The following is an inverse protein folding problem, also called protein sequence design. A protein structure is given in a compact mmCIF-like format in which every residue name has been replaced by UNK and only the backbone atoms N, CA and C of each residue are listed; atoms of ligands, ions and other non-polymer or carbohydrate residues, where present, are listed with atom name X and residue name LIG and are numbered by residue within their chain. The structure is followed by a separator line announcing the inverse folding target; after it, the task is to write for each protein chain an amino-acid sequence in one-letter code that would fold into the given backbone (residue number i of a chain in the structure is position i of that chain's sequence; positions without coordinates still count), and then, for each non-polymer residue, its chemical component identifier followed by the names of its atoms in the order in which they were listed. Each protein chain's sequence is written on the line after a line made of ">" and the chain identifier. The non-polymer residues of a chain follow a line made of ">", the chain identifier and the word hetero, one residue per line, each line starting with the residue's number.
data_IF_130113935661
#
_entry.id   IF_130113935661
#
_cell.length_a   1.000
_cell.length_b   1.000
_cell.length_c   1.000
_cell.angle_alpha   90.00
_cell.angle_beta   90.00
_cell.angle_gamma   90.00
#
_symmetry.space_group_name_H-M   'P 1'
#
loop_
_entity.id
_entity.type
_entity.pdbx_description
1 polymer ?
#
# COMPACT_ATOMS: atom_id res chain seq x y z
N UNK A 1 29.28 35.66 -8.99
CA UNK A 1 30.36 36.07 -7.99
C UNK A 1 29.70 34.81 -7.40
N UNK A 2 31.01 33.91 -7.15
CA UNK A 2 30.98 32.45 -6.82
C UNK A 2 30.92 33.21 -4.67
N UNK A 3 30.04 32.81 -4.02
CA UNK A 3 30.23 32.42 -2.89
C UNK A 3 30.96 32.26 -2.11
N UNK A 4 31.96 32.84 -1.50
CA UNK A 4 33.15 32.04 -1.15
C UNK A 4 33.40 31.88 0.40
N UNK A 5 32.14 31.27 1.35
CA UNK A 5 31.43 31.21 2.67
C UNK A 5 30.51 30.35 2.76
N UNK A 6 30.61 29.07 3.22
CA UNK A 6 29.53 28.25 3.50
C UNK A 6 28.65 29.16 4.59
N UNK A 7 27.28 29.14 4.15
CA UNK A 7 26.21 30.43 4.73
C UNK A 7 25.04 29.71 5.00
N UNK A 8 25.17 30.04 6.31
CA UNK A 8 23.50 29.28 6.65
C UNK A 8 22.48 30.17 6.90
N UNK A 9 21.50 30.65 6.06
CA UNK A 9 20.66 32.00 5.75
C UNK A 9 18.97 31.17 6.81
N UNK A 10 18.79 32.23 7.48
CA UNK A 10 17.40 32.25 8.51
C UNK A 10 16.56 32.44 7.96
N UNK A 11 15.71 32.07 7.34
CA UNK A 11 14.60 33.05 7.26
C UNK A 11 12.91 32.22 7.43
N UNK A 12 11.94 32.95 7.76
CA UNK A 12 10.94 32.62 9.44
C UNK A 12 10.41 30.98 8.71
N UNK A 13 10.49 30.52 7.78
CA UNK A 13 10.06 29.40 7.62
C UNK A 13 10.91 28.05 6.78
N UNK A 14 12.35 28.60 6.62
CA UNK A 14 13.05 27.77 6.10
C UNK A 14 14.58 28.38 6.46
N UNK A 15 15.48 27.74 6.20
CA UNK A 15 16.77 27.45 5.94
C UNK A 15 17.66 27.32 4.97
N UNK A 16 18.08 28.45 4.24
CA UNK A 16 19.62 28.48 3.01
C UNK A 16 20.19 27.76 3.81
N UNK A 17 21.31 26.67 3.12
CA UNK A 17 22.22 26.23 3.70
C UNK A 17 23.23 25.95 2.63
N UNK A 18 24.04 27.08 2.40
CA UNK A 18 25.20 26.96 1.04
C UNK A 18 26.16 26.23 1.84
N UNK A 19 26.48 25.27 1.05
CA UNK A 19 28.08 24.88 1.35
C UNK A 19 29.12 24.22 -0.03
N UNK A 20 30.17 24.28 0.10
CA UNK A 20 31.00 24.49 -1.01
C UNK A 20 31.56 22.97 -0.56
N UNK A 21 31.47 21.92 -1.39
CA UNK A 21 31.43 20.56 -1.71
C UNK A 21 32.66 20.73 -3.01
N UNK A 22 32.97 19.56 -3.20
CA UNK A 22 33.96 19.10 -4.36
C UNK A 22 33.53 18.21 -5.01
N UNK A 23 33.51 17.97 -6.11
CA UNK A 23 33.32 16.84 -6.71
C UNK A 23 34.13 15.46 -6.86
N UNK A 24 33.68 14.36 -6.36
CA UNK A 24 35.02 12.90 -5.43
C UNK A 24 34.89 12.00 -6.56
N UNK A 25 34.42 11.96 -7.49
CA UNK A 25 34.58 10.94 -8.83
C UNK A 25 35.36 11.18 -9.43
N UNK A 26 36.43 10.43 -9.40
CA UNK A 26 37.99 10.53 -10.31
C UNK A 26 38.01 10.16 -11.80
N UNK A 27 37.02 9.79 -11.93
CA UNK A 27 36.69 9.50 -13.69
C UNK A 27 35.83 10.68 -14.64
N UNK A 28 35.45 11.77 -13.65
CA UNK A 28 34.87 13.24 -14.40
C UNK A 28 35.59 13.94 -14.77
N UNK A 29 35.97 14.67 -15.48
CA UNK A 29 36.30 15.69 -16.09
C UNK A 29 36.31 16.94 -15.11
N UNK A 30 35.86 17.13 -14.22
CA UNK A 30 35.19 18.17 -13.21
C UNK A 30 35.75 17.48 -11.82
N UNK A 31 36.77 16.55 -11.73
CA UNK A 31 37.36 16.13 -10.75
C UNK A 31 37.95 17.09 -9.84
N UNK A 32 37.29 17.38 -8.32
CA UNK A 32 38.03 18.74 -7.17
C UNK A 32 37.76 19.89 -7.80
N UNK A 33 36.67 20.16 -8.89
CA UNK A 33 36.28 20.97 -8.96
C UNK A 33 35.07 21.54 -7.88
N UNK A 34 34.88 23.22 -7.39
CA UNK A 34 34.73 23.45 -6.19
C UNK A 34 32.68 23.80 -6.51
N UNK A 35 31.87 22.59 -6.53
CA UNK A 35 30.70 23.01 -6.28
C UNK A 35 30.16 23.51 -5.41
N UNK A 36 28.81 24.35 -5.39
CA UNK A 36 27.91 24.73 -4.51
C UNK A 36 26.94 24.24 -4.44
N UNK A 37 26.37 23.62 -3.66
CA UNK A 37 25.46 22.61 -2.63
C UNK A 37 24.40 23.85 -1.96
N UNK A 38 23.20 23.91 -2.83
CA UNK A 38 22.45 24.59 -1.94
C UNK A 38 21.10 23.55 -1.41
N UNK A 39 21.23 23.30 -0.04
CA UNK A 39 20.01 22.27 0.40
C UNK A 39 19.26 23.61 1.26
N UNK A 40 17.82 23.55 0.74
CA UNK A 40 16.85 23.80 1.62
C UNK A 40 16.63 23.30 2.83
N UNK A 41 16.36 24.04 4.13
CA UNK A 41 15.90 23.12 4.90
C UNK A 41 14.41 23.53 5.48
N UNK A 42 13.73 22.75 5.48
CA UNK A 42 11.84 23.41 6.16
C UNK A 42 12.51 22.88 7.65
N UNK A 43 11.33 23.61 7.86
CA UNK A 43 11.19 22.58 9.79
C UNK A 43 10.00 21.55 9.84
N UNK A 44 9.53 20.91 8.49
CA UNK A 44 9.49 19.76 7.80
C UNK A 44 10.04 18.86 7.68
N UNK A 45 11.66 19.11 7.57
CA UNK A 45 12.80 18.60 7.02
C UNK A 45 13.79 18.88 5.56
N UNK A 46 14.73 18.16 5.42
CA UNK A 46 15.63 18.34 3.83
C UNK A 46 14.29 17.72 3.01
N UNK A 47 14.71 17.97 1.26
CA UNK A 47 13.79 17.95 0.44
C UNK A 47 14.25 16.42 0.03
N UNK A 48 15.24 16.66 -0.26
CA UNK A 48 16.09 15.05 -0.07
C UNK A 48 15.93 14.14 0.89
N UNK A 49 15.10 14.35 2.47
CA UNK A 49 14.68 13.40 3.23
C UNK A 49 13.74 12.71 2.91
N UNK A 50 12.90 13.73 2.15
CA UNK A 50 11.28 13.53 1.73
C UNK A 50 11.60 12.25 0.39
N UNK A 51 12.41 12.35 -0.46
CA UNK A 51 12.56 11.98 -1.78
C UNK A 51 12.76 10.40 -0.83
N UNK A 52 13.95 10.46 -0.52
CA UNK A 52 13.94 8.80 0.18
C UNK A 52 13.27 8.20 1.19
N UNK A 53 12.09 8.80 1.54
CA UNK A 53 10.81 8.18 2.16
C UNK A 53 9.96 7.79 1.18
N UNK A 54 9.94 8.94 0.36
CA UNK A 54 8.71 8.30 -0.69
C UNK A 54 9.33 7.26 -1.61
N UNK A 55 10.50 7.07 -1.84
CA UNK A 55 10.76 5.95 -2.69
C UNK A 55 11.31 4.60 -1.58
N UNK A 56 11.48 4.77 -0.80
CA UNK A 56 11.51 3.39 0.16
C UNK A 56 9.89 3.21 0.73
N UNK A 57 8.72 3.99 0.57
CA UNK A 57 7.45 3.89 0.73
C UNK A 57 6.90 3.32 -0.90
N UNK A 58 7.51 3.45 -1.94
CA UNK A 58 7.06 2.84 -3.28
C UNK A 58 7.28 1.83 -3.54
N UNK A 59 9.20 1.32 -3.15
CA UNK A 59 9.51 -0.07 -2.49
C UNK A 59 8.87 -0.83 -1.64
N UNK A 60 8.72 -0.16 -0.26
CA UNK A 60 8.05 -1.24 0.61
C UNK A 60 6.64 -1.51 -0.13
N UNK A 61 5.62 -0.94 -0.35
CA UNK A 61 4.25 -1.43 -1.22
C UNK A 61 4.51 -2.37 -2.77
N UNK A 62 5.96 -2.11 -2.52
CA UNK A 62 5.73 -3.68 -3.79
C UNK A 62 6.28 -4.67 -3.25
N UNK A 63 7.34 -4.83 -2.53
CA UNK A 63 7.26 -6.05 -1.46
C UNK A 63 6.58 -6.78 -0.27
N UNK A 64 5.79 -5.69 0.58
CA UNK A 64 5.24 -6.28 1.93
C UNK A 64 4.56 -6.98 1.91
N UNK A 65 4.83 -7.98 2.93
CA UNK A 65 4.02 -9.22 3.18
C UNK A 65 3.22 -8.82 4.58
N UNK A 66 1.95 -9.51 4.47
CA UNK A 66 1.49 -9.11 5.26
C UNK A 66 1.27 -8.68 7.07
N UNK A 67 2.02 -8.24 7.23
CA UNK A 67 2.48 -7.93 8.83
C UNK A 67 2.82 -6.33 9.24
N UNK A 68 2.19 -5.48 8.19
CA UNK A 68 2.86 -4.23 8.69
C UNK A 68 1.94 -3.20 7.89
N UNK A 69 0.50 -3.72 7.33
CA UNK A 69 -0.38 -3.09 6.64
C UNK A 69 -1.09 -1.95 7.37
N UNK A 70 -1.46 -1.78 9.03
CA UNK A 70 -1.70 -0.42 9.65
C UNK A 70 -0.95 0.63 8.97
N UNK A 71 0.56 0.08 9.69
CA UNK A 71 1.70 0.89 9.84
C UNK A 71 2.05 1.44 8.23
N UNK A 72 2.09 1.01 7.42
CA UNK A 72 2.20 1.57 5.70
C UNK A 72 1.48 2.81 5.42
N UNK A 73 -0.10 2.41 5.43
CA UNK A 73 -0.98 3.32 5.45
C UNK A 73 -0.78 4.60 6.26
N UNK A 74 -0.22 4.29 7.49
CA UNK A 74 -0.38 6.03 8.54
C UNK A 74 1.42 6.73 8.03
N UNK A 75 2.57 5.78 7.89
CA UNK A 75 3.44 6.12 6.88
C UNK A 75 3.13 7.13 5.46
N UNK A 76 2.45 6.61 4.99
CA UNK A 76 1.49 6.93 3.59
C UNK A 76 1.26 8.49 4.03
N UNK A 77 0.40 8.50 4.91
CA UNK A 77 -0.55 9.27 5.06
C UNK A 77 0.52 10.25 5.64
N UNK A 78 1.74 10.27 6.66
CA UNK A 78 2.30 11.56 7.40
C UNK A 78 3.27 11.89 6.00
N UNK A 79 3.73 10.92 5.11
CA UNK A 79 4.53 11.70 3.94
C UNK A 79 4.12 12.47 3.11
N UNK A 80 2.80 12.09 2.98
CA UNK A 80 1.80 13.05 2.15
C UNK A 80 1.44 14.32 2.55
N UNK A 81 1.20 14.71 3.70
CA UNK A 81 1.20 15.43 5.24
C UNK A 81 2.42 16.66 4.38
N UNK A 82 3.59 16.08 4.81
CA UNK A 82 4.57 16.61 4.93
C UNK A 82 5.00 17.27 3.22
N UNK A 83 4.87 16.33 2.34
CA UNK A 83 4.88 16.74 0.76
C UNK A 83 4.06 18.25 0.14
N UNK A 84 2.48 18.16 0.50
CA UNK A 84 1.64 18.78 0.33
C UNK A 84 2.05 20.07 1.11
N UNK A 85 2.39 19.81 3.05
CA UNK A 85 2.86 21.40 3.40
C UNK A 85 4.31 22.12 2.79
N UNK A 86 5.01 21.24 2.39
CA UNK A 86 6.07 21.79 1.79
C UNK A 86 5.91 22.35 0.13
N UNK A 87 5.27 21.78 -0.59
CA UNK A 87 4.12 22.21 -1.57
C UNK A 87 3.75 23.46 -1.15
N UNK A 88 2.71 24.14 -0.64
CA UNK A 88 1.92 25.34 -0.24
C UNK A 88 2.75 26.34 0.07
N UNK A 89 4.22 25.67 1.22
CA UNK A 89 5.00 27.29 1.45
C UNK A 89 6.08 27.35 -0.29
N UNK A 90 6.14 26.49 -0.79
CA UNK A 90 6.88 26.56 -1.69
C UNK A 90 6.53 27.47 -2.89
N UNK A 91 5.36 26.97 -3.39
CA UNK A 91 4.31 27.62 -4.39
C UNK A 91 4.39 29.00 -3.96
N UNK A 92 3.71 29.42 -2.88
CA UNK A 92 3.00 31.05 -2.87
C UNK A 92 4.90 31.88 -3.10
N UNK A 93 5.79 31.16 -2.45
CA UNK A 93 7.07 31.49 -2.75
C UNK A 93 7.89 32.05 -4.38
N UNK A 94 8.07 30.62 -4.34
CA UNK A 94 8.12 30.58 -5.94
C UNK A 94 7.21 31.45 -6.82
N UNK A 95 6.01 31.74 -6.66
CA UNK A 95 4.92 32.80 -7.45
C UNK A 95 5.54 34.21 -7.15
N UNK A 96 5.59 34.60 -6.09
CA UNK A 96 6.64 36.04 -5.86
C UNK A 96 8.01 36.12 -6.39
N UNK A 97 8.80 35.16 -6.05
CA UNK A 97 10.20 35.68 -6.62
C UNK A 97 9.86 34.88 -8.37
N UNK A 98 9.05 34.45 -8.77
CA UNK A 98 9.14 34.82 -10.38
C UNK A 98 8.23 35.99 -10.27
N UNK A 99 7.26 36.48 -9.90
CA UNK A 99 7.01 38.09 -10.12
C UNK A 99 8.18 39.38 -9.76
N UNK A 100 9.28 38.49 -8.61
CA UNK A 100 9.84 39.73 -8.75
C UNK A 100 10.70 39.73 -9.85
N UNK A 101 11.54 38.75 -9.86
CA UNK A 101 12.10 38.46 -11.23
C UNK A 101 11.87 38.83 -12.77
N UNK A 102 10.83 38.63 -13.07
CA UNK A 102 10.22 39.41 -14.25
C UNK A 102 10.24 41.14 -14.14
N UNK A 103 9.75 41.55 -13.11
CA UNK A 103 9.72 42.90 -12.57
C UNK A 103 10.82 43.68 -13.12
N UNK A 104 11.68 42.60 -12.17
CA UNK A 104 13.45 43.04 -12.25
C UNK A 104 13.96 43.04 -13.81
N UNK A 105 13.48 42.71 -14.84
CA UNK A 105 13.92 42.11 -16.00
C UNK A 105 13.23 43.57 -16.45
N UNK A 106 11.76 43.65 -16.68
CA UNK A 106 11.24 44.34 -17.38
C UNK A 106 11.43 46.00 -17.33
N UNK A 107 11.78 46.79 -15.92
CA UNK A 107 11.73 47.60 -15.65
C UNK A 107 12.48 48.44 -15.13
N UNK A 108 13.56 47.77 -15.33
CA UNK A 108 15.25 48.70 -14.63
C UNK A 108 15.56 49.62 -15.69
N UNK A 109 15.62 50.79 -15.61
CA UNK A 109 16.13 52.10 -16.30
C UNK A 109 17.38 52.96 -15.42
N UNK A 110 17.16 52.89 -14.17
CA UNK A 110 17.52 53.38 -13.09
C UNK A 110 18.70 53.05 -11.83
N UNK A 111 19.14 51.69 -12.10
CA UNK A 111 20.02 51.04 -11.26
C UNK A 111 21.15 50.36 -11.49
N UNK A 112 22.47 50.50 -11.25
CA UNK A 112 23.47 49.88 -11.99
C UNK A 112 23.66 48.54 -11.52
N UNK A 113 23.08 47.54 -11.97
CA UNK A 113 23.30 46.17 -11.13
C UNK A 113 22.44 44.99 -12.08
N UNK A 114 22.85 44.82 -12.98
CA UNK A 114 22.57 43.41 -14.31
C UNK A 114 22.57 42.05 -13.84
N UNK A 115 23.30 42.28 -12.24
CA UNK A 115 23.80 40.92 -11.88
C UNK A 115 22.74 40.25 -10.79
N UNK A 116 21.79 41.31 -10.11
CA UNK A 116 21.13 41.12 -9.46
C UNK A 116 19.90 40.61 -10.08
N UNK A 117 19.49 40.96 -11.44
CA UNK A 117 18.22 39.73 -11.53
C UNK A 117 18.62 38.65 -11.87
N UNK A 118 20.07 38.79 -12.72
CA UNK A 118 20.64 37.19 -13.09
C UNK A 118 20.75 35.91 -11.98
N UNK A 119 21.42 36.26 -10.44
CA UNK A 119 20.96 35.76 -9.23
C UNK A 119 19.71 35.28 -9.08
N UNK A 120 18.48 36.38 -9.05
CA UNK A 120 17.15 36.13 -8.79
C UNK A 120 16.95 34.97 -10.06
N UNK A 121 17.12 35.54 -11.01
CA UNK A 121 16.23 34.02 -11.85
C UNK A 121 17.19 32.86 -11.74
N UNK A 122 18.04 32.92 -11.16
CA UNK A 122 18.76 31.34 -11.08
C UNK A 122 17.87 31.28 -9.42
N UNK A 123 18.01 31.58 -8.22
CA UNK A 123 16.85 31.51 -7.25
C UNK A 123 15.24 30.78 -7.56
N UNK A 124 15.27 31.63 -8.85
CA UNK A 124 13.78 31.35 -9.30
C UNK A 124 13.58 29.52 -9.49
N UNK A 125 14.69 29.53 -10.86
CA UNK A 125 14.67 28.36 -11.43
C UNK A 125 15.10 27.16 -10.21
N UNK A 126 15.74 27.38 -9.68
CA UNK A 126 15.55 26.54 -8.41
C UNK A 126 14.45 26.53 -7.44
N UNK A 127 14.02 27.65 -7.52
CA UNK A 127 12.33 27.13 -6.49
C UNK A 127 11.43 25.93 -7.61
N UNK A 128 11.48 26.66 -9.13
CA UNK A 128 10.37 26.14 -9.85
C UNK A 128 10.82 24.86 -9.83
N UNK A 129 11.99 24.02 -10.08
CA UNK A 129 12.56 22.97 -9.80
C UNK A 129 12.01 22.09 -8.94
N UNK A 130 12.61 22.49 -8.13
CA UNK A 130 11.99 21.87 -6.17
C UNK A 130 10.47 21.79 -5.90
N UNK A 131 9.84 22.96 -6.77
CA UNK A 131 8.42 22.48 -6.53
C UNK A 131 7.73 21.64 -8.01
N UNK A 132 8.56 21.01 -9.04
CA UNK A 132 8.16 20.27 -9.59
C UNK A 132 8.30 19.03 -9.08
N UNK A 133 9.32 18.78 -8.69
CA UNK A 133 9.91 17.50 -7.79
C UNK A 133 9.00 17.42 -6.55
N UNK A 134 8.42 18.13 -5.67
CA UNK A 134 7.26 17.49 -5.02
C UNK A 134 5.89 17.42 -5.71
N UNK A 135 5.86 18.06 -6.69
CA UNK A 135 4.56 17.36 -7.23
C UNK A 135 5.12 16.10 -7.89
N UNK A 136 6.15 15.92 -8.43
CA UNK A 136 6.44 14.29 -8.71
C UNK A 136 6.58 13.45 -7.71
N UNK A 137 7.04 13.50 -6.40
CA UNK A 137 6.81 12.89 -5.00
C UNK A 137 5.46 12.57 -4.92
N UNK A 138 4.08 13.28 -4.62
CA UNK A 138 2.50 13.53 -4.49
C UNK A 138 2.40 12.59 -5.84
N UNK A 139 2.94 12.93 -6.80
CA UNK A 139 1.95 11.69 -8.00
C UNK A 139 2.95 10.23 -7.54
N UNK A 140 4.29 10.29 -7.31
CA UNK A 140 4.68 8.85 -6.79
C UNK A 140 3.78 8.15 -5.69
N UNK A 141 3.35 9.06 -4.67
CA UNK A 141 2.84 8.71 -3.57
C UNK A 141 1.44 8.08 -3.30
N UNK A 142 0.94 9.07 -4.22
CA UNK A 142 -0.35 8.93 -4.84
C UNK A 142 -0.99 7.58 -5.59
N UNK A 143 0.40 6.89 -6.41
CA UNK A 143 0.38 5.81 -7.05
C UNK A 143 0.71 4.61 -6.26
N UNK A 144 1.40 4.94 -5.37
CA UNK A 144 1.92 3.96 -4.28
C UNK A 144 0.86 3.73 -3.37
N UNK A 145 -0.31 4.43 -2.79
CA UNK A 145 -1.40 4.52 -2.11
C UNK A 145 -2.51 3.64 -2.72
N UNK A 146 -2.67 3.81 -3.66
CA UNK A 146 -3.73 3.26 -4.82
C UNK A 146 -3.08 1.37 -5.39
N UNK A 147 -1.93 0.81 -5.39
CA UNK A 147 -1.12 0.12 -5.57
C UNK A 147 -1.30 -0.68 -4.49
N UNK A 148 -1.11 -0.41 -3.35
CA UNK A 148 -1.14 -0.87 -1.93
C UNK A 148 -2.46 -0.98 -1.72
N UNK A 149 -3.62 -0.52 -1.60
CA UNK A 149 -4.79 -0.69 -1.27
C UNK A 149 -5.75 -1.61 -2.61
N UNK A 150 -4.76 -1.90 -3.75
CA UNK A 150 -5.19 -3.01 -4.74
C UNK A 150 -4.55 -4.34 -4.16
N UNK A 151 -3.34 -4.01 -3.59
CA UNK A 151 -2.82 -5.27 -3.02
C UNK A 151 -3.66 -5.98 -1.80
N UNK A 152 -3.98 -5.00 -0.95
CA UNK A 152 -4.92 -6.03 0.33
C UNK A 152 -5.98 -6.13 -0.40
N UNK A 153 -6.59 -5.40 -1.28
CA UNK A 153 -7.64 -6.40 -2.14
C UNK A 153 -7.76 -7.78 -2.49
N UNK A 154 -6.47 -7.64 -3.50
CA UNK A 154 -5.78 -9.16 -3.97
C UNK A 154 -5.45 -10.11 -2.83
N UNK A 155 -5.01 -9.83 -1.76
CA UNK A 155 -4.57 -10.19 -0.39
C UNK A 155 -6.21 -10.66 0.55
N UNK A 156 -6.76 -9.68 0.61
CA UNK A 156 -8.47 -10.24 1.17
C UNK A 156 -9.13 -11.38 0.34
N UNK A 157 -9.03 -11.48 -1.03
CA UNK A 157 -9.85 -11.98 -1.46
C UNK A 157 -9.25 -13.90 -2.08
N UNK A 158 -7.53 -13.64 -1.91
CA UNK A 158 -6.97 -14.84 -1.81
C UNK A 158 -7.53 -15.76 -0.58
N UNK A 159 -7.48 -14.65 0.72
CA UNK A 159 -7.65 -14.85 2.19
C UNK A 159 -9.47 -15.35 1.93
N UNK A 160 -10.41 -14.80 1.69
CA UNK A 160 -11.84 -15.33 1.21
C UNK A 160 -11.97 -16.51 0.34
N UNK A 161 -10.90 -16.59 -0.67
CA UNK A 161 -11.00 -17.59 -1.64
C UNK A 161 -10.67 -19.13 -0.57
N UNK A 162 -9.38 -19.03 0.16
CA UNK A 162 -9.28 -20.29 1.16
C UNK A 162 -10.24 -20.33 2.45
N UNK A 163 -11.05 -19.68 2.60
CA UNK A 163 -11.90 -19.35 3.40
C UNK A 163 -12.99 -20.40 2.86
N UNK A 164 -13.68 -19.78 1.72
CA UNK A 164 -14.42 -20.55 1.23
C UNK A 164 -14.18 -22.10 0.46
N UNK A 165 -12.79 -22.55 0.20
CA UNK A 165 -12.11 -23.63 0.50
C UNK A 165 -12.64 -24.51 1.24
N UNK A 166 -11.94 -24.10 2.81
CA UNK A 166 -12.15 -24.83 3.63
C UNK A 166 -13.52 -25.18 4.20
N UNK A 167 -14.52 -23.83 3.85
CA UNK A 167 -16.14 -24.11 4.48
C UNK A 167 -16.98 -24.41 3.14
N UNK A 168 -16.01 -25.00 1.96
CA UNK A 168 -17.00 -25.87 0.86
C UNK A 168 -16.06 -27.66 1.73
N UNK A 169 -15.40 -27.85 2.05
CA UNK A 169 -14.88 -29.38 2.77
C UNK A 169 -16.01 -29.25 3.53
N UNK A 170 -15.83 -28.56 4.94
CA UNK A 170 -16.46 -28.12 5.85
C UNK A 170 -18.55 -28.78 5.81
N UNK A 171 -18.84 -28.20 4.60
CA UNK A 171 -20.07 -28.05 4.22
C UNK A 171 -20.91 -29.42 3.34
N UNK A 172 -19.66 -30.39 2.64
CA UNK A 172 -19.49 -31.05 1.84
C UNK A 172 -19.85 -32.74 3.56
N UNK A 173 -18.87 -32.28 4.14
CA UNK A 173 -19.17 -33.27 5.65
C UNK A 173 -20.99 -33.31 6.12
N UNK A 174 -20.56 -32.03 6.24
CA UNK A 174 -22.17 -31.47 6.79
C UNK A 174 -23.00 -32.09 6.31
N UNK A 175 -23.25 -32.16 4.72
CA UNK A 175 -24.02 -32.67 3.91
C UNK A 175 -24.44 -34.11 4.04
N UNK A 176 -23.33 -34.53 4.48
CA UNK A 176 -23.32 -36.51 4.28
C UNK A 176 -23.77 -36.81 6.28
N UNK A 177 -23.22 -35.68 7.11
CA UNK A 177 -23.78 -36.41 8.54
C UNK A 177 -25.01 -35.64 8.83
N UNK A 178 -25.64 -34.73 8.55
CA UNK A 178 -27.43 -34.58 8.72
C UNK A 178 -28.32 -35.54 8.49
N UNK A 179 -28.55 -36.36 7.23
CA UNK A 179 -29.47 -36.81 7.30
C UNK A 179 -29.07 -38.27 7.78
N UNK A 180 -27.79 -38.79 7.96
CA UNK A 180 -27.33 -39.78 9.11
C UNK A 180 -27.70 -39.63 10.28
N UNK A 181 -27.70 -38.62 10.99
CA UNK A 181 -28.19 -37.98 12.26
C UNK A 181 -29.53 -37.78 12.07
N UNK A 182 -30.58 -37.69 11.14
CA UNK A 182 -31.80 -37.86 11.42
C UNK A 182 -32.04 -38.68 11.75
N UNK A 183 -31.90 -40.00 11.22
CA UNK A 183 -32.52 -41.55 10.94
C UNK A 183 -31.65 -42.00 11.88
N UNK A 184 -30.64 -41.82 12.50
CA UNK A 184 -29.89 -42.69 14.35
C UNK A 184 -30.71 -41.47 15.27
N UNK A 185 -31.52 -40.00 14.89
CA UNK A 185 -32.07 -39.91 15.87
C UNK A 185 -33.49 -40.06 15.85
N UNK A 186 -34.35 -40.33 14.86
CA UNK A 186 -35.55 -40.85 14.92
C UNK A 186 -35.87 -42.21 15.61
N UNK A 187 -34.54 -43.09 15.19
CA UNK A 187 -34.98 -44.15 16.23
C UNK A 187 -34.49 -44.21 17.17
N UNK A 188 -33.37 -43.27 18.00
CA UNK A 188 -32.91 -43.56 19.39
C UNK A 188 -34.16 -42.93 20.37
N UNK A 189 -35.40 -42.20 19.44
CA UNK A 189 -35.83 -42.16 20.60
C UNK A 189 -37.30 -43.04 20.97
N UNK A 190 -37.45 -43.06 22.15
CA UNK A 190 -37.90 -43.93 23.18
C UNK A 190 -39.80 -43.66 22.32
N UNK A 191 -40.48 -44.20 21.53
CA UNK A 191 -41.20 -44.15 21.31
C UNK A 191 -42.25 -45.58 20.24
N UNK A 192 -42.98 -45.83 20.48
CA UNK A 192 -43.51 -47.11 20.00
C UNK A 192 -43.11 -47.00 18.07
N UNK A 193 -42.20 -47.55 17.73
CA UNK A 193 -41.74 -47.74 16.44
C UNK A 193 -43.08 -48.48 15.21
N UNK A 194 -43.53 -47.96 14.32
CA UNK A 194 -44.70 -48.37 13.49
C UNK A 194 -44.17 -50.14 13.07
N UNK A 195 -44.63 -51.20 13.40
CA UNK A 195 -44.23 -51.98 12.87
C UNK A 195 -44.07 -53.31 14.23
N UNK A 196 -44.15 -52.85 15.29
CA UNK A 196 -43.51 -53.77 16.57
C UNK A 196 -44.65 -54.80 17.27
N UNK A 197 -46.13 -54.59 16.98
CA UNK A 197 -47.31 -55.43 17.07
C UNK A 197 -47.70 -56.62 16.04
N UNK A 198 -47.01 -56.67 14.87
CA UNK A 198 -47.12 -57.75 13.29
C UNK A 198 -46.14 -58.83 13.55
N UNK A 199 -46.78 -59.86 13.25
CA UNK A 199 -45.72 -61.23 13.13
C UNK A 199 -45.27 -61.01 11.80
N UNK A 200 -45.20 -59.53 11.01
CA UNK A 200 -44.43 -59.43 9.73
C UNK A 200 -43.72 -58.69 10.35
N UNK A 201 -42.37 -59.61 11.77
CA UNK A 201 -41.19 -58.61 11.98
C UNK A 201 -40.08 -58.58 10.91
N UNK A 202 -40.58 -59.94 10.08
CA UNK A 202 -39.11 -60.36 9.08
C UNK A 202 -39.49 -59.09 7.72
N UNK A 203 -40.66 -58.30 7.12
CA UNK A 203 -40.70 -57.50 6.52
C UNK A 203 -40.47 -56.25 7.07
N UNK A 204 -41.04 -55.44 8.68
CA UNK A 204 -40.14 -54.53 8.78
C UNK A 204 -38.99 -55.05 9.04
N UNK A 205 -37.95 -55.67 9.83
CA UNK A 205 -36.54 -55.54 9.63
C UNK A 205 -35.98 -55.53 8.64
N UNK A 206 -36.82 -56.33 7.35
CA UNK A 206 -36.17 -56.34 6.00
C UNK A 206 -36.05 -54.90 5.00
N UNK A 207 -37.07 -54.17 5.61
CA UNK A 207 -36.91 -52.81 5.24
C UNK A 207 -36.33 -51.85 5.96
N UNK A 208 -35.67 -52.21 7.67
CA UNK A 208 -34.88 -51.38 7.88
C UNK A 208 -34.12 -51.53 7.62
N UNK A 209 -33.21 -52.63 7.18
CA UNK A 209 -32.04 -53.15 6.66
C UNK A 209 -31.63 -52.61 5.48
N UNK A 210 -32.76 -52.50 4.84
CA UNK A 210 -32.52 -51.99 3.33
C UNK A 210 -31.84 -50.20 3.35
N UNK A 211 -32.88 -49.86 4.29
CA UNK A 211 -32.72 -48.33 4.48
C UNK A 211 -31.45 -47.63 5.23
N UNK A 212 -30.83 -48.41 6.15
CA UNK A 212 -29.86 -48.28 6.72
C UNK A 212 -28.82 -48.58 5.55
N UNK A 213 -28.77 -49.82 4.83
CA UNK A 213 -28.26 -50.12 3.99
C UNK A 213 -27.69 -48.72 2.49
N UNK A 214 -28.74 -48.41 2.27
CA UNK A 214 -28.92 -47.08 1.60
C UNK A 214 -28.28 -46.50 2.33
N UNK A 215 -28.27 -45.90 3.71
CA UNK A 215 -27.63 -44.89 4.19
C UNK A 215 -26.66 -44.73 3.64
N UNK A 216 -26.04 -46.38 4.49
CA UNK A 216 -24.26 -46.80 4.66
C UNK A 216 -23.72 -46.31 2.98
N UNK A 217 -24.67 -47.08 2.32
CA UNK A 217 -24.04 -46.81 0.38
C UNK A 217 -24.23 -44.97 0.21
N UNK A 218 -25.09 -44.43 0.49
CA UNK A 218 -24.62 -43.11 0.19
C UNK A 218 -23.82 -42.46 1.42
N UNK A 219 -23.48 -42.46 2.25
CA UNK A 219 -22.23 -42.50 3.05
C UNK A 219 -20.95 -42.73 2.84
N UNK A 220 -20.89 -43.98 2.40
CA UNK A 220 -20.01 -44.43 1.43
C UNK A 220 -19.32 -44.30 0.10
N UNK A 221 -20.45 -43.65 -0.88
CA UNK A 221 -20.15 -43.21 -2.13
C UNK A 221 -20.41 -41.49 -1.94
N UNK A 222 -20.66 -40.61 -0.76
CA UNK A 222 -20.66 -39.22 -0.50
C UNK A 222 -19.38 -39.18 -0.13
N UNK A 223 -19.11 -40.08 1.14
CA UNK A 223 -17.50 -40.10 1.59
C UNK A 223 -16.29 -40.49 0.52
N UNK A 224 -16.40 -41.51 -0.39
CA UNK A 224 -16.11 -41.44 -1.09
C UNK A 224 -15.38 -40.23 -2.08
N UNK A 225 -16.91 -39.36 -2.64
CA UNK A 225 -16.62 -38.42 -3.62
C UNK A 225 -16.18 -37.40 -2.97
N UNK A 226 -16.23 -37.02 -1.62
CA UNK A 226 -15.88 -35.89 -1.16
C UNK A 226 -14.10 -35.92 -0.61
N UNK A 227 -14.07 -36.98 -0.75
CA UNK A 227 -12.48 -38.00 -0.16
C UNK A 227 -11.63 -37.24 -2.00
N UNK A 228 -12.32 -38.10 -2.99
CA UNK A 228 -11.76 -37.50 -4.19
C UNK A 228 -11.88 -36.09 -4.54
N UNK A 229 -12.71 -35.60 -4.38
CA UNK A 229 -12.93 -34.13 -4.44
C UNK A 229 -11.78 -33.29 -3.67
N UNK A 230 -11.46 -33.72 -2.76
CA UNK A 230 -9.92 -32.81 -1.59
C UNK A 230 -9.23 -33.38 -2.13
N UNK A 231 -8.50 -34.72 -2.79
CA UNK A 231 -7.18 -35.28 -3.45
C UNK A 231 -6.87 -35.12 -4.40
N UNK A 232 -8.32 -34.29 -4.90
CA UNK A 232 -7.76 -34.13 -6.39
C UNK A 232 -7.74 -32.80 -7.02
N UNK A 233 -7.04 -31.38 -5.72
CA UNK A 233 -6.47 -30.70 -6.22
C UNK A 233 -5.75 -29.66 -5.19
#
# INVERSE_FOLDING_TARGET
>A
MEETREKIELFRNYYLVCFRSFDQDPYSPTHLEPLNMYIIVFREGTLSSIEYEVDSIDELVLILKEAEQSDMLRRIGTCRKKVMGLLRLMGNKADVVKGLAKRCNENWRVAPTSDIGLYLSDIQDHLITMTQNLNHYEKILSRSHSNYLAQISIEMTDANNQINDVLSKLTALGTVLIPMNLVTGLWGMNVHVPGQDIEQYCRVMCGLRLLFACLAAFALIGGYSTYKFMVRR
#
